data_IF_528777342405
#
_entry.id   IF_528777342405
#
_cell.length_a   1.000
_cell.length_b   1.000
_cell.length_c   1.000
_cell.angle_alpha   90.00
_cell.angle_beta   90.00
_cell.angle_gamma   90.00
#
_symmetry.space_group_name_H-M   'P 1'
#
loop_
_entity.id
_entity.type
_entity.pdbx_description
1 polymer ?
#
# COMPACT_ATOMS: atom_id res chain seq x y z
N UNK A 1 -56.90 28.26 -2.77
CA UNK A 1 -55.98 27.81 -3.62
C UNK A 1 -54.55 27.40 -3.67
N UNK A 2 -55.11 25.78 -3.85
CA UNK A 2 -53.87 24.84 -3.70
C UNK A 2 -54.05 24.64 -4.84
N UNK A 3 -52.53 24.87 -5.56
CA UNK A 3 -51.64 23.88 -6.50
C UNK A 3 -51.32 22.67 -6.27
N UNK A 4 -51.86 21.63 -6.55
CA UNK A 4 -51.22 20.09 -7.00
C UNK A 4 -50.81 20.29 -7.79
N UNK A 5 -49.50 19.73 -8.39
CA UNK A 5 -48.45 19.25 -9.21
C UNK A 5 -48.64 17.61 -9.66
N UNK A 6 -49.78 17.29 -10.50
CA UNK A 6 -49.48 15.99 -11.14
C UNK A 6 -48.51 15.60 -12.09
N UNK A 7 -47.71 14.43 -11.62
CA UNK A 7 -46.94 13.99 -12.75
C UNK A 7 -47.40 12.87 -13.33
N UNK A 8 -47.99 13.05 -14.54
CA UNK A 8 -48.18 11.82 -15.55
C UNK A 8 -47.46 11.01 -15.94
N UNK A 9 -47.73 9.79 -15.52
CA UNK A 9 -46.77 8.29 -16.26
C UNK A 9 -46.81 8.10 -17.95
N UNK A 10 -46.27 8.37 -18.10
CA UNK A 10 -46.04 7.96 -19.84
C UNK A 10 -46.08 6.25 -20.43
N UNK A 11 -46.94 5.28 -20.33
CA UNK A 11 -46.83 4.02 -20.69
C UNK A 11 -46.48 4.50 -22.32
N UNK A 12 -45.36 3.51 -22.40
CA UNK A 12 -44.68 3.42 -24.00
C UNK A 12 -45.05 2.11 -24.17
N UNK A 13 -46.18 1.81 -25.31
CA UNK A 13 -46.39 0.40 -25.94
C UNK A 13 -45.40 0.69 -27.33
N UNK A 14 -44.46 -0.53 -27.41
CA UNK A 14 -43.36 -1.08 -28.33
C UNK A 14 -44.73 -2.16 -29.00
N UNK A 15 -44.72 -1.92 -29.85
CA UNK A 15 -45.28 -3.21 -31.27
C UNK A 15 -44.65 -4.10 -31.61
N UNK A 16 -44.70 -5.32 -31.63
CA UNK A 16 -44.29 -6.42 -33.13
C UNK A 16 -44.63 -5.80 -34.31
N UNK A 17 -43.01 -6.00 -34.74
CA UNK A 17 -42.86 -6.77 -36.15
C UNK A 17 -41.32 -7.18 -36.40
N UNK A 18 -40.90 -8.26 -37.21
CA UNK A 18 -39.68 -8.61 -37.86
C UNK A 18 -38.75 -8.47 -37.06
N UNK A 19 -38.36 -9.37 -36.78
CA UNK A 19 -37.01 -9.95 -36.89
C UNK A 19 -35.98 -11.02 -37.73
N UNK A 20 -34.95 -11.42 -38.24
CA UNK A 20 -34.59 -12.15 -39.47
C UNK A 20 -33.06 -12.85 -38.14
N UNK A 21 -32.36 -14.09 -38.78
CA UNK A 21 -32.32 -14.73 -37.75
C UNK A 21 -30.38 -14.63 -37.41
N UNK A 22 -30.73 -15.33 -35.95
CA UNK A 22 -29.41 -15.40 -35.91
C UNK A 22 -27.97 -14.80 -35.57
N UNK A 23 -27.42 -14.64 -35.17
CA UNK A 23 -25.99 -14.62 -34.82
C UNK A 23 -25.87 -14.81 -32.81
N UNK A 24 -25.77 -15.96 -32.61
CA UNK A 24 -25.31 -16.33 -31.16
C UNK A 24 -23.88 -16.00 -30.71
N UNK A 25 -23.43 -15.26 -29.59
CA UNK A 25 -22.07 -15.19 -29.10
C UNK A 25 -22.28 -15.31 -28.34
N UNK A 26 -21.36 -16.37 -27.55
CA UNK A 26 -20.94 -17.10 -26.12
C UNK A 26 -20.09 -16.96 -25.64
N UNK A 27 -20.28 -15.44 -24.86
CA UNK A 27 -19.01 -15.23 -23.94
C UNK A 27 -18.98 -16.55 -23.00
N UNK A 28 -17.74 -17.24 -22.90
CA UNK A 28 -16.92 -17.86 -21.76
C UNK A 28 -15.91 -17.22 -21.26
N UNK A 29 -16.58 -17.01 -19.91
CA UNK A 29 -15.64 -16.25 -18.86
C UNK A 29 -14.79 -17.51 -18.63
N UNK A 30 -13.48 -16.90 -18.26
CA UNK A 30 -12.62 -18.14 -18.07
C UNK A 30 -12.82 -19.05 -16.91
N UNK A 31 -13.01 -20.60 -17.03
CA UNK A 31 -12.38 -21.32 -16.73
C UNK A 31 -12.00 -22.72 -17.13
N UNK A 32 -10.65 -22.53 -17.15
CA UNK A 32 -9.54 -23.68 -18.38
C UNK A 32 -10.11 -24.74 -17.84
N UNK A 33 -11.09 -25.19 -18.74
CA UNK A 33 -11.67 -26.80 -19.74
C UNK A 33 -11.23 -26.76 -21.17
N UNK A 34 -9.64 -26.63 -20.98
CA UNK A 34 -9.06 -26.86 -22.87
C UNK A 34 -9.65 -28.18 -22.71
N UNK A 35 -11.13 -28.32 -23.61
CA UNK A 35 -11.28 -29.26 -24.40
C UNK A 35 -10.30 -29.44 -25.47
N UNK A 36 -9.55 -30.34 -25.38
CA UNK A 36 -8.23 -30.60 -26.23
C UNK A 36 -9.46 -31.97 -27.34
N UNK A 37 -10.09 -31.03 -28.16
CA UNK A 37 -10.57 -31.66 -29.59
C UNK A 37 -9.90 -32.26 -30.41
N UNK A 38 -9.16 -33.63 -30.29
CA UNK A 38 -8.28 -34.13 -31.27
C UNK A 38 -9.14 -34.72 -32.29
N UNK A 39 -9.36 -33.88 -33.57
CA UNK A 39 -9.59 -34.28 -34.60
C UNK A 39 -8.97 -35.42 -35.77
N UNK A 40 -9.05 -36.61 -35.29
CA UNK A 40 -8.48 -37.58 -35.93
C UNK A 40 -8.96 -37.48 -37.50
N UNK A 41 -8.76 -36.99 -38.23
CA UNK A 41 -9.21 -37.04 -39.34
C UNK A 41 -8.84 -38.59 -40.02
N UNK A 42 -9.58 -39.58 -40.38
CA UNK A 42 -9.51 -41.10 -39.98
C UNK A 42 -9.59 -41.04 -41.98
N UNK A 43 -8.28 -41.31 -42.74
CA UNK A 43 -8.30 -41.08 -44.05
C UNK A 43 -8.43 -43.20 -44.26
N UNK A 44 -9.28 -43.50 -45.32
CA UNK A 44 -9.51 -45.19 -44.91
C UNK A 44 -8.24 -45.58 -45.95
N UNK A 45 -7.99 -46.79 -45.60
CA UNK A 45 -7.37 -48.07 -46.88
C UNK A 45 -5.75 -47.87 -46.29
N UNK A 46 -5.30 -49.07 -45.54
CA UNK A 46 -3.97 -49.14 -46.03
C UNK A 46 -3.35 -49.58 -44.82
N UNK A 47 -3.30 -50.99 -44.44
CA UNK A 47 -2.97 -51.67 -43.45
C UNK A 47 -1.69 -51.48 -42.25
N UNK A 48 -0.91 -50.33 -41.67
CA UNK A 48 0.48 -50.25 -41.13
C UNK A 48 -0.07 -49.62 -39.62
N UNK A 49 0.25 -50.42 -38.47
CA UNK A 49 0.26 -50.13 -37.66
C UNK A 49 0.89 -48.84 -37.07
N UNK A 50 0.82 -47.78 -36.77
CA UNK A 50 1.51 -46.56 -36.47
C UNK A 50 1.83 -46.49 -34.60
N UNK A 51 3.26 -46.18 -34.31
CA UNK A 51 3.17 -46.36 -32.79
C UNK A 51 3.63 -44.87 -32.19
N UNK A 52 2.89 -44.03 -33.10
CA UNK A 52 3.03 -42.46 -32.70
C UNK A 52 2.27 -41.96 -32.30
N UNK A 53 1.02 -42.52 -31.39
CA UNK A 53 0.37 -42.00 -30.84
C UNK A 53 0.06 -41.94 -28.95
N UNK A 54 0.86 -42.48 -28.63
CA UNK A 54 1.51 -42.73 -27.02
C UNK A 54 2.71 -41.37 -26.56
N UNK A 55 2.91 -41.18 -27.60
CA UNK A 55 4.18 -40.11 -27.34
C UNK A 55 3.31 -38.39 -26.78
N UNK A 56 2.49 -38.21 -27.69
CA UNK A 56 1.83 -36.50 -27.81
C UNK A 56 1.34 -36.36 -26.11
N UNK A 57 -0.11 -37.30 -25.70
CA UNK A 57 -0.12 -37.41 -24.63
C UNK A 57 0.72 -37.65 -22.96
N UNK A 58 2.34 -37.85 -23.19
CA UNK A 58 2.17 -38.02 -22.26
C UNK A 58 3.33 -36.82 -21.89
N UNK A 59 3.54 -36.03 -22.67
CA UNK A 59 3.90 -34.73 -23.29
C UNK A 59 2.96 -33.21 -22.25
N UNK A 60 1.69 -33.89 -23.01
CA UNK A 60 0.91 -32.94 -22.58
C UNK A 60 0.52 -32.70 -20.54
N UNK A 61 0.33 -34.10 -20.39
CA UNK A 61 0.81 -34.86 -18.96
C UNK A 61 2.04 -34.38 -17.84
N UNK A 62 2.75 -34.29 -18.57
CA UNK A 62 3.89 -33.76 -17.86
C UNK A 62 4.45 -32.19 -17.82
N UNK A 63 3.98 -31.59 -18.60
CA UNK A 63 3.87 -30.18 -18.54
C UNK A 63 2.93 -29.92 -17.73
N UNK A 64 1.85 -30.17 -17.57
CA UNK A 64 0.74 -29.74 -16.82
C UNK A 64 0.78 -30.03 -15.00
N UNK A 65 2.02 -31.34 -14.91
CA UNK A 65 2.20 -31.42 -13.75
C UNK A 65 3.49 -30.93 -13.57
N UNK A 66 3.99 -30.52 -13.89
CA UNK A 66 5.58 -29.40 -13.49
C UNK A 66 5.03 -27.73 -13.25
N UNK A 67 4.13 -27.32 -13.96
CA UNK A 67 3.74 -26.49 -13.36
C UNK A 67 2.29 -26.82 -12.46
N UNK A 68 3.22 -26.97 -11.10
CA UNK A 68 2.52 -27.19 -10.04
C UNK A 68 2.77 -25.55 -9.33
N UNK A 69 1.68 -24.80 -9.32
CA UNK A 69 1.31 -23.63 -9.49
C UNK A 69 1.90 -23.12 -7.48
N UNK A 70 3.30 -23.50 -7.53
CA UNK A 70 3.33 -22.62 -6.05
C UNK A 70 2.61 -21.86 -4.95
N UNK A 71 1.78 -22.54 -4.78
CA UNK A 71 0.97 -21.36 -4.06
C UNK A 71 1.51 -20.48 -3.59
N UNK A 72 1.60 -18.91 -4.01
CA UNK A 72 1.99 -17.87 -3.77
C UNK A 72 1.02 -16.93 -2.46
N UNK A 73 0.90 -16.94 -0.86
CA UNK A 73 0.51 -16.41 -0.45
C UNK A 73 0.54 -14.99 -0.23
N UNK A 74 -0.29 -13.81 -0.09
CA UNK A 74 -0.08 -12.55 -0.59
C UNK A 74 -0.59 -11.71 1.16
N UNK A 75 0.40 -11.46 1.35
CA UNK A 75 0.27 -10.61 2.88
C UNK A 75 0.21 -9.16 2.82
N UNK A 76 -0.48 -8.52 3.26
CA UNK A 76 -0.86 -7.26 3.14
C UNK A 76 -0.89 -6.93 4.83
N UNK A 77 -0.26 -5.92 5.47
CA UNK A 77 -0.11 -5.53 6.60
C UNK A 77 -0.66 -3.78 6.54
N UNK A 78 -2.01 -3.33 7.42
CA UNK A 78 -2.02 -2.11 7.91
C UNK A 78 -2.05 -1.61 9.08
N UNK A 79 -0.71 -0.96 9.39
CA UNK A 79 -0.33 -0.19 10.41
C UNK A 79 -0.64 1.22 10.42
N UNK A 80 -1.70 1.81 11.20
CA UNK A 80 -2.52 3.15 11.72
C UNK A 80 -1.16 4.08 12.31
N UNK A 81 -2.10 5.14 12.50
CA UNK A 81 -1.07 5.94 12.98
C UNK A 81 -0.94 6.42 14.67
N UNK A 82 -0.74 7.30 14.88
CA UNK A 82 -0.81 7.60 16.46
C UNK A 82 -2.04 7.83 17.04
N UNK A 83 -2.64 7.31 18.08
CA UNK A 83 -4.19 7.16 18.90
C UNK A 83 -5.07 6.62 17.75
N UNK A 84 -4.44 5.79 16.66
CA UNK A 84 -5.45 5.72 15.93
C UNK A 84 -5.98 3.87 16.19
N UNK A 85 -7.01 3.36 15.19
CA UNK A 85 -7.22 2.41 14.96
C UNK A 85 -7.01 1.38 13.39
N UNK A 86 -7.21 0.38 13.83
CA UNK A 86 -7.04 -0.66 12.73
C UNK A 86 -8.21 -0.06 11.30
N UNK A 87 -9.31 0.29 12.08
CA UNK A 87 -10.74 1.20 11.02
C UNK A 87 -9.70 2.11 10.26
N UNK A 88 -8.99 2.87 10.76
CA UNK A 88 -8.65 4.05 10.09
C UNK A 88 -7.89 3.73 8.56
N UNK A 89 -7.12 2.65 7.90
CA UNK A 89 -6.86 2.15 6.76
C UNK A 89 -7.73 0.99 6.03
N UNK A 90 -9.71 1.29 7.28
CA UNK A 90 -10.63 0.49 6.71
C UNK A 90 -10.86 0.62 4.81
N UNK A 91 -10.81 1.72 4.35
CA UNK A 91 -11.18 2.13 3.20
C UNK A 91 -10.12 1.51 2.38
N UNK A 92 -8.91 1.49 2.43
CA UNK A 92 -8.19 0.17 1.88
C UNK A 92 -8.17 -1.12 1.51
N UNK A 93 -8.37 -1.69 3.06
CA UNK A 93 -8.65 -2.97 3.37
C UNK A 93 -10.12 -3.25 2.10
N UNK A 94 -10.99 -2.79 2.30
CA UNK A 94 -12.02 -2.93 1.56
C UNK A 94 -11.40 -3.18 0.02
N UNK A 95 -10.83 -1.86 -0.18
CA UNK A 95 -10.69 -2.02 -1.72
C UNK A 95 -9.12 -3.43 -2.13
N UNK A 96 -8.70 -3.96 -1.22
CA UNK A 96 -7.61 -4.65 -1.09
C UNK A 96 -8.58 -6.30 -1.35
N UNK A 97 -9.62 -6.48 -0.03
CA UNK A 97 -10.37 -7.40 -0.49
C UNK A 97 -11.46 -7.64 -1.81
N UNK A 98 -11.68 -6.63 -2.47
CA UNK A 98 -11.96 -6.70 -3.88
C UNK A 98 -11.14 -6.94 -4.96
N UNK A 99 -10.48 -7.30 -4.83
CA UNK A 99 -9.12 -8.09 -5.61
C UNK A 99 -9.78 -9.34 -5.83
N UNK A 100 -9.14 -9.49 -6.89
CA UNK A 100 -9.33 -11.24 -7.36
C UNK A 100 -8.00 -12.27 -7.99
N UNK A 101 -7.32 -12.75 -6.89
CA UNK A 101 -7.55 -13.29 -6.11
C UNK A 101 -7.92 -12.26 -5.21
N UNK A 102 -7.97 -12.71 -3.90
CA UNK A 102 -7.78 -11.26 -2.72
C UNK A 102 -6.89 -11.60 -1.46
N UNK A 103 -5.75 -10.26 -1.31
CA UNK A 103 -4.67 -10.99 -0.42
C UNK A 103 -5.40 -11.18 0.71
N UNK A 104 -4.19 -11.91 1.76
CA UNK A 104 -4.58 -11.65 3.01
C UNK A 104 -4.18 -10.34 3.54
N UNK A 105 -5.31 -9.75 3.93
CA UNK A 105 -5.26 -8.40 4.94
C UNK A 105 -5.21 -8.63 6.26
N UNK A 106 -3.58 -8.19 7.21
CA UNK A 106 -3.80 -8.22 8.07
C UNK A 106 -4.00 -6.76 8.80
N UNK A 107 -4.67 -6.63 9.82
CA UNK A 107 -5.29 -4.90 10.68
C UNK A 107 -4.92 -5.21 12.02
N UNK A 108 -3.40 -5.01 12.05
CA UNK A 108 -2.83 -5.06 13.74
C UNK A 108 -3.70 -4.51 14.80
N UNK A 109 -4.39 -4.91 15.77
CA UNK A 109 -4.94 -3.87 17.15
C UNK A 109 -3.93 -4.18 17.97
N UNK A 110 -2.42 -4.39 17.79
CA UNK A 110 -1.65 -4.53 19.36
C UNK A 110 -1.61 -3.46 19.67
N UNK A 111 -1.43 -2.23 18.46
CA UNK A 111 -0.74 -0.73 19.49
C UNK A 111 -2.02 0.08 19.19
N UNK A 112 -3.63 -0.14 18.89
CA UNK A 112 -4.51 0.95 19.08
C UNK A 112 -4.85 1.96 20.34
N UNK A 113 -5.22 3.10 19.54
CA UNK A 113 -5.83 4.52 20.48
C UNK A 113 -4.49 4.60 21.58
N UNK A 114 -4.19 4.36 22.62
CA UNK A 114 -3.50 5.29 23.87
C UNK A 114 -1.96 4.16 23.79
N UNK A 115 -2.27 3.08 23.60
CA UNK A 115 -1.13 1.63 23.20
C UNK A 115 -0.03 2.77 22.26
N UNK A 116 -0.50 3.41 21.47
CA UNK A 116 0.68 4.09 20.40
C UNK A 116 1.38 5.14 21.32
N UNK A 117 1.36 5.56 22.62
CA UNK A 117 2.18 6.20 22.97
C UNK A 117 2.95 5.61 23.98
N UNK A 118 3.18 4.41 24.55
CA UNK A 118 4.64 3.59 24.65
C UNK A 118 5.73 4.09 23.87
N UNK A 119 5.37 4.59 22.90
CA UNK A 119 6.83 4.90 21.71
C UNK A 119 6.74 4.06 20.32
N UNK A 120 7.33 4.15 19.91
CA UNK A 120 8.01 3.40 18.82
C UNK A 120 8.50 2.30 18.52
N UNK A 121 9.87 2.46 19.76
CA UNK A 121 10.15 0.57 19.97
C UNK A 121 9.06 -0.48 20.58
N UNK A 122 8.34 0.02 21.54
CA UNK A 122 7.22 -1.28 21.65
C UNK A 122 6.51 -1.11 21.19
N UNK A 123 6.25 -0.11 20.52
CA UNK A 123 4.96 -0.60 19.43
C UNK A 123 5.33 -1.34 18.23
N UNK A 124 6.79 -1.34 17.88
CA UNK A 124 7.46 -1.89 16.79
C UNK A 124 7.53 -3.67 17.00
N UNK A 125 8.14 -3.97 18.13
CA UNK A 125 7.92 -5.16 18.63
C UNK A 125 6.76 -6.05 18.86
N UNK A 126 5.65 -4.96 19.13
CA UNK A 126 4.58 -5.57 19.63
C UNK A 126 3.88 -5.94 17.97
N UNK A 127 4.04 -5.12 16.60
CA UNK A 127 3.67 -5.50 15.68
C UNK A 127 4.74 -6.60 15.31
N UNK A 128 5.84 -6.43 15.59
CA UNK A 128 6.43 -7.68 14.79
C UNK A 128 6.66 -9.04 15.76
N UNK A 129 5.59 -9.23 16.53
CA UNK A 129 5.26 -10.81 17.30
C UNK A 129 3.86 -11.05 16.41
N UNK A 130 3.25 -10.20 16.21
CA UNK A 130 1.67 -10.16 15.39
C UNK A 130 1.97 -10.86 13.84
N UNK A 131 2.70 -9.86 13.28
CA UNK A 131 3.18 -10.60 11.87
C UNK A 131 4.33 -11.58 11.78
N UNK A 132 4.99 -11.97 12.67
CA UNK A 132 5.60 -13.11 12.86
C UNK A 132 4.43 -13.91 13.25
N UNK A 133 3.54 -14.19 14.29
CA UNK A 133 2.41 -15.39 14.48
C UNK A 133 1.70 -15.23 13.22
N UNK A 134 1.17 -13.96 12.57
CA UNK A 134 0.54 -14.34 11.34
C UNK A 134 1.22 -15.12 10.24
N UNK A 135 2.82 -15.29 9.61
CA UNK A 135 3.06 -15.79 9.33
C UNK A 135 3.57 -17.43 9.21
N UNK A 136 3.46 -17.43 10.42
CA UNK A 136 3.47 -18.88 11.17
C UNK A 136 2.45 -19.55 10.77
N UNK A 137 0.91 -18.94 10.94
CA UNK A 137 0.30 -19.63 11.17
C UNK A 137 -0.60 -20.19 9.66
N UNK A 138 0.18 -19.50 8.60
CA UNK A 138 0.33 -19.51 6.82
C UNK A 138 1.23 -20.96 6.76
N UNK A 139 1.70 -21.32 7.60
CA UNK A 139 2.98 -22.77 7.47
C UNK A 139 2.42 -23.87 8.42
N UNK A 140 1.49 -23.87 8.46
CA UNK A 140 0.62 -25.37 9.17
C UNK A 140 1.09 -26.48 8.75
N UNK A 141 1.63 -27.16 9.39
CA UNK A 141 2.21 -28.83 9.51
C UNK A 141 3.93 -29.23 9.40
N UNK A 142 4.54 -29.24 10.17
CA UNK A 142 5.37 -29.95 10.57
C UNK A 142 5.03 -30.20 12.42
N UNK A 143 3.81 -30.68 12.77
CA UNK A 143 3.46 -31.81 13.58
C UNK A 143 4.59 -32.56 13.45
N UNK A 144 5.64 -32.44 14.41
CA UNK A 144 7.11 -33.42 14.61
C UNK A 144 6.26 -34.90 14.61
N UNK A 145 5.89 -35.49 14.38
CA UNK A 145 5.71 -37.16 13.82
C UNK A 145 6.51 -37.66 13.66
N UNK A 146 7.06 -38.52 14.59
CA UNK A 146 8.22 -39.92 14.38
C UNK A 146 8.36 -39.93 13.02
N UNK A 147 9.36 -39.96 12.19
CA UNK A 147 9.41 -39.95 10.42
C UNK A 147 10.11 -41.25 10.00
N UNK A 148 8.65 -41.49 9.49
CA UNK A 148 8.96 -42.95 8.48
C UNK A 148 8.39 -42.92 7.16
N UNK A 149 9.44 -42.81 6.37
CA UNK A 149 9.29 -42.84 5.00
C UNK A 149 9.73 -41.39 4.24
N UNK A 150 11.18 -41.48 4.14
CA UNK A 150 12.07 -40.74 3.16
C UNK A 150 11.49 -41.07 1.61
N UNK A 151 10.86 -39.88 1.59
CA UNK A 151 10.80 -39.71 -0.18
C UNK A 151 11.49 -38.02 -0.19
N UNK A 152 11.85 -37.79 -1.28
CA UNK A 152 13.07 -36.64 -1.88
C UNK A 152 11.87 -35.64 -1.60
N UNK A 153 12.07 -35.06 -1.12
CA UNK A 153 11.58 -33.36 -0.67
C UNK A 153 11.27 -32.97 -2.12
N UNK A 154 10.91 -32.53 -2.85
CA UNK A 154 10.55 -31.69 -4.24
C UNK A 154 10.43 -30.39 -3.04
N UNK A 155 11.14 -29.56 -2.97
CA UNK A 155 11.35 -28.11 -2.37
C UNK A 155 9.72 -27.41 -2.01
N UNK A 156 9.38 -27.58 -1.15
CA UNK A 156 7.84 -27.57 -0.77
C UNK A 156 7.78 -26.29 0.13
N UNK A 157 9.08 -25.34 -0.22
CA UNK A 157 8.98 -24.11 0.99
C UNK A 157 7.62 -23.16 0.57
N UNK A 158 7.36 -23.07 1.40
CA UNK A 158 5.86 -22.15 1.20
C UNK A 158 6.72 -20.44 0.94
N UNK A 159 6.00 -19.83 0.12
CA UNK A 159 6.58 -18.50 -0.46
C UNK A 159 5.58 -17.16 0.04
N UNK A 160 5.87 -16.51 0.80
CA UNK A 160 4.43 -15.40 1.32
C UNK A 160 5.71 -14.38 0.37
N UNK A 161 4.04 -13.54 -0.24
CA UNK A 161 4.70 -11.96 -0.91
C UNK A 161 4.10 -11.03 0.18
N UNK A 162 5.21 -10.30 0.71
CA UNK A 162 4.82 -9.51 2.13
C UNK A 162 5.12 -7.70 1.93
N UNK A 163 3.88 -7.16 2.44
CA UNK A 163 3.85 -5.95 2.11
C UNK A 163 3.43 -4.96 3.15
N UNK A 164 3.55 -4.11 3.46
CA UNK A 164 3.29 -3.26 4.45
C UNK A 164 2.46 -2.32 3.78
N UNK A 165 1.17 -1.46 4.83
CA UNK A 165 0.71 0.00 4.10
C UNK A 165 0.98 1.00 5.51
N UNK A 166 1.23 1.48 5.70
CA UNK A 166 1.15 2.44 6.89
C UNK A 166 0.54 3.69 6.80
N UNK A 167 0.18 4.39 7.74
CA UNK A 167 -0.26 5.50 7.73
C UNK A 167 0.74 6.61 9.10
N UNK A 168 1.15 7.65 8.71
CA UNK A 168 1.80 8.60 9.80
C UNK A 168 2.45 7.73 10.82
N UNK A 169 2.64 8.22 12.10
CA UNK A 169 3.76 6.89 13.16
C UNK A 169 3.63 5.35 12.89
N UNK A 170 2.70 5.10 11.92
CA UNK A 170 2.62 3.54 11.67
C UNK A 170 3.59 3.02 10.82
N UNK A 171 4.03 4.14 9.90
CA UNK A 171 5.31 3.93 9.39
C UNK A 171 6.60 3.54 10.03
N UNK A 172 6.91 4.46 11.15
CA UNK A 172 7.73 3.93 11.59
C UNK A 172 7.92 3.08 12.81
N UNK A 173 6.91 2.59 13.57
CA UNK A 173 6.19 1.36 13.94
C UNK A 173 6.75 0.35 12.83
N UNK A 174 6.12 -0.16 11.50
CA UNK A 174 6.29 -0.85 10.23
C UNK A 174 8.25 -0.70 10.74
N UNK A 175 9.14 0.44 9.99
CA UNK A 175 10.54 0.48 10.40
C UNK A 175 11.46 -0.44 11.69
N UNK A 176 10.60 -0.25 12.74
CA UNK A 176 11.34 -0.64 14.01
C UNK A 176 10.67 -1.81 13.96
N UNK A 177 9.95 -2.85 13.45
CA UNK A 177 9.68 -4.14 13.26
C UNK A 177 9.90 -5.12 12.58
N UNK A 178 10.77 -3.98 11.47
CA UNK A 178 11.60 -5.07 10.39
C UNK A 178 12.65 -5.58 10.54
N UNK A 179 13.46 -5.27 11.67
CA UNK A 179 14.76 -6.66 12.05
C UNK A 179 14.11 -7.44 12.66
N UNK A 180 13.27 -7.33 13.59
CA UNK A 180 12.87 -8.73 14.25
C UNK A 180 12.23 -9.48 13.47
N UNK A 181 11.10 -9.19 12.65
CA UNK A 181 10.74 -10.02 11.58
C UNK A 181 11.55 -10.87 10.82
N UNK A 182 12.75 -9.94 10.28
CA UNK A 182 14.18 -10.49 8.99
C UNK A 182 14.56 -11.41 9.90
N UNK A 183 14.99 -11.47 11.51
CA UNK A 183 14.92 -12.59 11.93
C UNK A 183 14.52 -13.71 12.62
N UNK A 184 13.24 -13.36 12.73
CA UNK A 184 12.18 -15.02 12.60
C UNK A 184 11.93 -15.34 11.23
N UNK A 185 11.93 -14.56 10.15
CA UNK A 185 12.10 -15.13 8.96
C UNK A 185 12.96 -16.03 8.66
N UNK A 186 14.31 -15.72 8.93
CA UNK A 186 15.70 -16.21 8.77
C UNK A 186 15.55 -17.68 9.45
N UNK A 187 14.96 -17.32 10.81
CA UNK A 187 14.90 -18.83 11.58
C UNK A 187 14.22 -19.86 11.19
N UNK A 188 13.24 -19.80 9.92
CA UNK A 188 12.32 -20.08 9.54
C UNK A 188 12.44 -20.75 7.93
N UNK A 189 13.68 -20.45 7.32
CA UNK A 189 14.60 -20.28 5.71
C UNK A 189 13.74 -21.85 5.84
N UNK A 190 14.18 -22.58 6.01
CA UNK A 190 13.81 -24.16 5.20
C UNK A 190 12.35 -24.37 5.08
N UNK A 191 11.41 -23.36 5.52
CA UNK A 191 9.86 -23.65 5.83
C UNK A 191 9.40 -22.38 5.07
N UNK A 192 9.53 -21.09 5.01
CA UNK A 192 9.07 -20.01 4.81
C UNK A 192 10.03 -19.48 4.12
N UNK A 193 9.70 -18.79 2.92
CA UNK A 193 10.47 -18.23 2.15
C UNK A 193 9.59 -16.84 2.08
N UNK A 194 10.14 -15.78 2.09
CA UNK A 194 9.46 -14.19 2.49
C UNK A 194 9.75 -13.62 1.00
N UNK A 195 8.79 -12.92 0.29
CA UNK A 195 9.55 -12.10 -1.01
C UNK A 195 8.64 -10.82 -0.26
N UNK A 196 9.70 -9.80 -0.01
CA UNK A 196 9.44 -8.45 0.36
C UNK A 196 9.52 -7.31 -0.73
N UNK A 197 7.88 -7.59 -1.10
CA UNK A 197 7.06 -7.28 -2.24
C UNK A 197 7.12 -5.16 -2.10
N UNK A 198 6.20 -4.49 -1.48
CA UNK A 198 6.22 -3.14 -1.16
C UNK A 198 6.11 -2.45 0.40
N UNK A 199 6.81 -1.93 0.61
CA UNK A 199 7.10 -0.61 1.79
C UNK A 199 6.04 0.37 1.49
N UNK A 200 4.64 0.94 1.61
CA UNK A 200 4.28 1.98 1.55
C UNK A 200 4.16 2.81 2.90
N UNK A 201 4.38 3.99 2.74
CA UNK A 201 4.14 4.95 3.87
C UNK A 201 3.45 5.98 3.63
N UNK A 202 2.25 6.26 4.04
CA UNK A 202 1.64 7.70 3.92
C UNK A 202 1.62 8.66 5.34
N UNK A 203 1.96 9.78 4.78
CA UNK A 203 2.15 10.90 5.29
C UNK A 203 3.39 10.10 6.68
N UNK A 204 3.88 9.09 6.69
CA UNK A 204 4.57 9.12 7.86
C UNK A 204 5.79 9.98 8.27
N UNK A 205 6.33 10.44 9.32
CA UNK A 205 7.31 11.32 9.57
C UNK A 205 8.43 11.27 9.72
N UNK A 206 9.07 10.62 8.92
CA UNK A 206 10.20 9.91 8.46
C UNK A 206 11.68 10.48 9.17
N UNK A 207 11.71 12.11 8.65
CA UNK A 207 12.57 12.76 9.47
C UNK A 207 11.78 13.49 10.76
N UNK A 208 10.85 13.05 11.35
CA UNK A 208 10.61 13.42 12.16
C UNK A 208 9.19 14.93 11.86
N UNK A 209 8.56 15.69 13.22
CA UNK A 209 7.58 16.29 13.18
C UNK A 209 8.09 17.45 13.77
N UNK A 210 9.07 18.41 14.05
CA UNK A 210 9.69 18.82 15.04
C UNK A 210 9.53 20.25 14.33
N UNK A 211 8.89 20.36 13.13
CA UNK A 211 8.85 21.87 12.36
C UNK A 211 7.36 21.68 11.83
N UNK A 212 6.15 21.34 12.82
CA UNK A 212 4.97 20.83 12.98
C UNK A 212 4.24 22.26 13.27
N UNK A 213 3.19 23.17 13.01
CA UNK A 213 3.16 24.57 13.09
C UNK A 213 3.19 24.68 14.33
N UNK A 214 3.42 25.96 15.29
CA UNK A 214 3.59 26.40 16.72
C UNK A 214 2.23 26.28 17.41
N UNK A 215 1.44 26.82 16.38
CA UNK A 215 0.14 26.42 17.25
C UNK A 215 -0.62 25.15 17.45
N UNK A 216 -0.49 24.29 16.29
CA UNK A 216 -0.78 22.41 16.67
C UNK A 216 0.22 22.18 17.71
N UNK A 217 1.37 22.17 17.42
CA UNK A 217 2.04 22.08 18.62
C UNK A 217 1.49 22.50 19.95
N UNK A 218 1.33 23.59 20.19
CA UNK A 218 0.73 24.33 21.63
C UNK A 218 -0.69 23.45 21.79
N UNK A 219 -1.35 23.42 20.49
CA UNK A 219 -2.88 22.30 20.90
C UNK A 219 -2.14 21.22 21.40
N UNK A 220 -1.43 20.38 20.52
CA UNK A 220 -1.02 18.80 21.02
C UNK A 220 -0.19 18.50 21.94
N UNK A 221 0.19 20.00 22.68
CA UNK A 221 1.68 20.14 24.07
C UNK A 221 0.49 20.07 25.30
N UNK A 222 -0.69 21.30 24.92
CA UNK A 222 -1.52 21.50 25.81
C UNK A 222 -2.45 19.58 26.43
N UNK A 223 -2.41 18.92 25.64
CA UNK A 223 -3.00 17.53 25.58
C UNK A 223 -1.84 16.53 26.21
N UNK A 224 -0.95 17.12 25.50
CA UNK A 224 0.46 16.35 25.89
C UNK A 224 1.04 16.46 27.38
N UNK A 225 0.11 17.71 28.08
CA UNK A 225 0.67 18.40 29.13
C UNK A 225 0.53 17.88 30.58
N UNK A 226 -1.00 16.59 30.22
CA UNK A 226 -1.07 15.62 31.11
C UNK A 226 -0.50 14.09 30.86
N UNK A 227 -0.02 13.89 29.98
CA UNK A 227 0.98 12.53 29.55
C UNK A 227 1.37 12.85 29.20
N UNK A 228 3.22 12.34 29.17
CA UNK A 228 4.35 12.44 28.86
C UNK A 228 3.83 11.37 27.03
N UNK A 229 3.81 11.08 26.39
CA UNK A 229 3.70 10.32 25.64
C UNK A 229 4.90 10.26 25.22
N UNK A 230 5.49 8.88 24.87
CA UNK A 230 7.13 8.27 24.05
C UNK A 230 7.04 8.64 23.10
N UNK A 231 5.68 8.21 21.97
CA UNK A 231 5.75 8.87 20.41
C UNK A 231 5.55 9.71 20.05
N UNK A 232 5.14 10.79 21.12
CA UNK A 232 5.62 12.19 20.37
C UNK A 232 6.80 12.66 21.02
N UNK A 233 7.22 12.08 21.89
CA UNK A 233 8.58 12.55 22.12
C UNK A 233 10.05 11.73 20.81
N UNK A 234 9.54 10.84 20.43
CA UNK A 234 10.01 10.23 19.26
C UNK A 234 9.74 11.27 17.55
N UNK A 235 8.75 11.30 17.41
CA UNK A 235 8.25 11.85 16.65
C UNK A 235 8.87 13.02 16.51
N UNK A 236 8.55 14.22 17.63
CA UNK A 236 9.34 15.36 17.48
C UNK A 236 11.35 15.63 17.70
N UNK A 237 12.02 14.62 17.21
CA UNK A 237 13.35 14.85 17.44
C UNK A 237 13.43 14.73 19.08
N UNK A 238 13.34 14.10 20.25
CA UNK A 238 13.20 14.42 20.97
C UNK A 238 14.44 13.43 22.06
N UNK A 239 14.31 12.04 20.89
CA UNK A 239 14.92 10.65 21.52
C UNK A 239 15.32 10.26 20.29
N UNK A 240 16.49 9.71 20.70
CA UNK A 240 17.08 9.05 19.34
C UNK A 240 16.90 8.15 18.37
N UNK A 241 15.36 7.94 18.55
CA UNK A 241 14.96 6.65 18.01
C UNK A 241 14.81 6.98 16.23
N UNK A 242 14.49 8.52 15.99
CA UNK A 242 14.53 8.69 14.40
C UNK A 242 16.24 9.13 13.82
N UNK A 243 17.26 9.65 15.04
CA UNK A 243 18.44 9.98 14.68
C UNK A 243 19.16 9.29 14.61
N UNK A 244 18.94 7.94 15.10
CA UNK A 244 20.16 6.99 15.46
C UNK A 244 19.14 5.79 15.03
N UNK A 245 18.52 5.04 15.84
CA UNK A 245 18.24 3.81 16.11
C UNK A 245 17.57 3.51 14.37
N UNK A 246 16.33 4.11 13.98
CA UNK A 246 15.59 3.63 12.86
C UNK A 246 16.60 4.18 11.39
N UNK A 247 18.04 4.62 11.18
CA UNK A 247 19.05 4.76 10.54
C UNK A 247 19.93 3.94 10.68
N UNK A 248 20.09 3.54 11.74
CA UNK A 248 21.03 2.00 12.06
C UNK A 248 21.15 1.30 10.69
N UNK A 249 22.57 0.79 10.33
CA UNK A 249 22.56 -0.38 9.17
C UNK A 249 21.48 -1.73 9.02
N UNK A 250 21.11 -2.02 10.01
CA UNK A 250 20.53 -3.05 10.36
C UNK A 250 19.26 -2.61 10.10
N UNK A 251 18.38 -1.58 10.36
CA UNK A 251 17.00 -1.47 9.64
C UNK A 251 17.07 -0.91 8.43
N UNK A 252 17.91 0.11 8.07
CA UNK A 252 18.09 0.09 6.77
C UNK A 252 18.48 -1.22 5.91
N UNK A 253 18.87 -2.17 5.96
CA UNK A 253 18.86 -3.15 5.24
C UNK A 253 17.51 -3.71 5.32
N UNK A 254 17.12 -3.66 6.58
CA UNK A 254 15.64 -4.52 6.45
C UNK A 254 14.96 -3.57 5.33
N UNK A 255 14.73 -2.66 5.49
CA UNK A 255 14.42 -1.94 4.95
C UNK A 255 14.42 -2.10 3.29
N UNK A 256 15.90 -1.71 2.81
CA UNK A 256 16.29 -2.04 1.54
C UNK A 256 15.83 -3.50 0.93
N UNK A 257 15.08 -4.56 1.73
CA UNK A 257 14.95 -5.97 1.20
C UNK A 257 13.42 -5.04 0.05
N UNK A 258 12.51 -4.65 0.70
CA UNK A 258 12.08 -4.34 -0.18
C UNK A 258 12.16 -3.98 -1.82
N UNK A 259 11.39 -4.71 -2.91
CA UNK A 259 11.35 -4.09 -4.16
C UNK A 259 11.00 -3.27 -4.17
N UNK A 260 10.47 -2.39 -3.79
CA UNK A 260 9.47 -0.99 -4.11
C UNK A 260 9.09 -0.45 -2.38
N UNK A 261 9.59 0.52 -2.16
CA UNK A 261 9.31 1.87 -1.40
C UNK A 261 9.18 2.95 -1.61
N UNK A 262 7.83 3.12 -1.27
CA UNK A 262 6.76 4.35 -1.74
C UNK A 262 6.32 5.14 -0.79
N UNK A 263 6.30 6.49 -1.21
CA UNK A 263 6.31 7.95 -0.05
C UNK A 263 4.89 8.75 -1.04
N UNK A 264 3.97 8.59 0.37
CA UNK A 264 2.97 9.35 -0.38
C UNK A 264 2.29 10.12 0.90
N UNK A 265 2.69 12.08 0.24
CA UNK A 265 2.06 12.94 1.46
C UNK A 265 1.26 14.21 0.54
N UNK A 266 0.84 14.29 1.58
CA UNK A 266 -0.01 15.97 1.02
C UNK A 266 0.89 17.01 1.24
N UNK A 267 0.88 17.73 0.01
CA UNK A 267 1.11 18.94 0.05
C UNK A 267 0.61 19.85 1.01
N UNK A 268 -0.32 19.91 1.25
CA UNK A 268 -1.41 20.64 2.82
C UNK A 268 -1.25 19.73 3.82
N UNK A 269 -0.59 19.03 4.21
CA UNK A 269 -0.67 18.31 5.70
C UNK A 269 0.19 19.25 6.67
N UNK A 270 -0.74 19.50 7.53
CA UNK A 270 -0.31 20.30 8.72
C UNK A 270 0.13 19.51 9.62
N UNK A 271 0.01 18.39 9.62
CA UNK A 271 0.73 17.61 11.01
C UNK A 271 2.12 16.99 10.51
N UNK A 272 2.27 16.77 9.61
CA UNK A 272 3.68 15.85 8.73
C UNK A 272 4.20 16.37 7.86
N UNK A 273 4.88 17.46 7.67
CA UNK A 273 6.03 18.17 6.97
C UNK A 273 6.12 17.30 6.21
N UNK A 274 6.00 17.89 4.73
CA UNK A 274 6.09 17.30 3.82
C UNK A 274 7.93 16.79 3.44
N UNK A 275 9.11 17.65 3.69
CA UNK A 275 10.31 17.05 3.34
C UNK A 275 10.55 15.95 4.84
N UNK A 276 9.10 15.52 5.54
CA UNK A 276 9.67 14.42 6.72
C UNK A 276 9.31 12.90 5.76
N UNK A 277 7.97 13.65 5.19
CA UNK A 277 6.99 12.33 4.41
C UNK A 277 7.24 12.24 2.93
N UNK A 278 7.99 13.15 2.36
CA UNK A 278 8.27 12.78 0.93
C UNK A 278 9.36 12.94 0.63
N UNK A 279 10.36 13.18 1.20
CA UNK A 279 12.10 13.83 1.26
C UNK A 279 11.81 14.97 0.36
N UNK A 280 11.00 15.50 -0.01
CA UNK A 280 10.81 17.44 -0.90
C UNK A 280 10.48 18.18 0.20
N UNK A 281 11.02 19.35 -0.32
CA UNK A 281 10.60 20.77 0.30
C UNK A 281 9.77 20.96 -0.66
N UNK A 282 8.26 22.07 -0.07
CA UNK A 282 7.56 22.81 -0.95
C UNK A 282 8.22 23.79 -1.43
N UNK A 283 7.56 23.98 -2.94
CA UNK A 283 7.66 25.39 -3.04
C UNK A 283 8.00 26.46 -2.97
N UNK A 284 7.18 26.69 -1.30
CA UNK A 284 7.05 27.90 -0.91
C UNK A 284 8.30 27.71 0.09
N UNK A 285 8.83 26.65 0.32
CA UNK A 285 10.06 26.90 1.31
C UNK A 285 11.58 27.22 0.37
N UNK A 286 11.33 26.86 -0.91
CA UNK A 286 12.57 27.35 -1.75
C UNK A 286 12.63 28.63 -1.52
N UNK A 287 14.06 29.08 -1.52
CA UNK A 287 14.60 30.50 -1.52
C UNK A 287 14.34 31.23 -3.07
N UNK A 288 14.29 32.36 -3.28
CA UNK A 288 14.34 32.84 -5.21
C UNK A 288 13.02 32.22 -5.78
N UNK A 289 12.24 32.20 -5.21
CA UNK A 289 11.39 31.42 -6.60
C UNK A 289 10.50 32.53 -6.40
N UNK A 290 9.66 33.16 -7.30
CA UNK A 290 8.59 34.00 -7.96
C UNK A 290 7.78 33.20 -7.71
N UNK A 291 6.57 34.21 -7.02
CA UNK A 291 5.34 33.24 -7.12
C UNK A 291 4.38 32.61 -7.94
N UNK A 292 4.81 32.93 -9.55
CA UNK A 292 4.30 31.91 -10.85
C UNK A 292 5.48 30.93 -10.58
N UNK A 293 6.58 30.90 -10.50
CA UNK A 293 7.27 29.73 -10.51
C UNK A 293 6.68 29.04 -9.86
N UNK A 294 6.83 29.27 -8.41
CA UNK A 294 6.27 28.18 -7.33
C UNK A 294 4.70 27.39 -7.77
N UNK A 295 3.65 27.86 -7.83
CA UNK A 295 2.54 27.77 -8.20
C UNK A 295 2.73 26.77 -9.41
N UNK A 296 3.78 26.68 -10.57
CA UNK A 296 4.18 25.95 -11.27
C UNK A 296 4.52 24.75 -10.96
N UNK A 297 5.82 25.03 -10.31
CA UNK A 297 6.47 23.45 -9.38
C UNK A 297 5.51 22.97 -8.45
N UNK A 298 4.69 23.42 -7.51
CA UNK A 298 3.20 22.86 -7.27
C UNK A 298 2.78 22.09 -8.25
N UNK A 299 2.64 22.84 -9.02
CA UNK A 299 1.68 21.96 -10.35
C UNK A 299 2.45 21.37 -10.98
N UNK A 300 3.39 21.14 -11.25
CA UNK A 300 4.23 20.06 -11.80
C UNK A 300 4.02 18.15 -10.60
N UNK A 301 4.43 18.72 -9.58
CA UNK A 301 4.70 17.95 -8.44
C UNK A 301 3.69 17.49 -8.08
N UNK A 302 2.95 18.19 -7.83
CA UNK A 302 1.14 17.31 -6.76
C UNK A 302 0.15 16.50 -7.81
N UNK A 303 0.09 15.68 -7.82
CA UNK A 303 -1.07 14.91 -8.07
C UNK A 303 -2.18 14.96 -7.20
N UNK A 304 -3.82 15.08 -8.19
CA UNK A 304 -5.34 15.38 -8.17
C UNK A 304 -6.04 13.91 -8.83
N UNK A 305 -5.62 13.15 -8.88
CA UNK A 305 -6.15 12.16 -9.53
C UNK A 305 -5.76 10.50 -9.61
N UNK A 306 -5.55 9.33 -9.77
CA UNK A 306 -4.91 8.15 -9.90
C UNK A 306 -4.25 8.35 -11.40
N UNK A 307 -4.54 8.94 -12.34
CA UNK A 307 -3.68 8.83 -13.42
C UNK A 307 -2.42 9.91 -13.49
N UNK A 308 -2.95 10.94 -12.87
CA UNK A 308 -1.63 12.13 -12.17
C UNK A 308 -0.75 11.37 -11.63
N UNK A 309 -1.32 10.23 -10.12
CA UNK A 309 -0.27 9.75 -9.08
C UNK A 309 0.75 8.89 -10.19
N UNK A 310 0.35 8.12 -11.20
CA UNK A 310 1.28 7.13 -11.91
C UNK A 310 1.96 8.20 -12.64
N UNK A 311 1.79 9.47 -13.56
CA UNK A 311 2.82 10.53 -14.30
C UNK A 311 3.66 11.69 -13.40
N UNK A 312 2.96 11.65 -12.04
CA UNK A 312 3.69 12.69 -11.06
C UNK A 312 4.57 11.58 -10.14
N UNK A 313 4.69 10.81 -10.08
CA UNK A 313 5.61 9.66 -9.50
C UNK A 313 7.17 9.57 -9.54
N UNK A 314 7.66 10.43 -8.54
CA UNK A 314 8.91 11.05 -8.49
C UNK A 314 10.26 9.89 -7.82
N UNK A 315 11.07 9.03 -8.63
CA UNK A 315 12.21 8.43 -7.93
C UNK A 315 13.00 8.86 -7.33
N UNK A 316 13.63 9.18 -6.17
CA UNK A 316 14.32 9.69 -5.48
C UNK A 316 15.17 8.79 -5.38
N UNK A 317 16.65 8.53 -5.54
CA UNK A 317 17.87 7.95 -5.66
C UNK A 317 19.40 8.82 -4.74
N UNK A 318 19.21 9.99 -4.73
CA UNK A 318 19.94 11.12 -4.07
C UNK A 318 19.08 12.27 -3.70
N UNK A 319 19.60 13.12 -2.82
CA UNK A 319 19.10 14.32 -2.45
C UNK A 319 19.79 15.61 -3.10
N UNK A 320 19.96 16.36 -3.85
CA UNK A 320 20.55 17.32 -4.40
C UNK A 320 20.29 18.52 -3.55
N UNK A 321 21.51 19.80 -3.96
CA UNK A 321 21.65 20.65 -2.94
C UNK A 321 20.34 21.83 -3.49
N UNK A 322 20.04 21.55 -4.48
CA UNK A 322 18.96 22.43 -5.76
C UNK A 322 17.85 21.74 -5.33
N UNK A 323 17.00 20.58 -4.53
CA UNK A 323 16.15 20.01 -4.45
C UNK A 323 15.62 20.47 -3.25
N UNK A 324 16.85 20.19 -2.22
CA UNK A 324 16.53 20.42 -0.88
C UNK A 324 18.10 20.85 0.03
N UNK A 325 18.43 22.35 -0.03
CA UNK A 325 19.46 22.81 0.06
C UNK A 325 19.89 22.46 1.67
N UNK A 326 21.47 22.66 1.35
CA UNK A 326 22.43 21.90 2.91
C UNK A 326 21.68 22.36 4.48
N UNK A 327 21.47 23.58 4.34
CA UNK A 327 21.27 24.49 5.39
C UNK A 327 19.64 24.69 5.99
N UNK A 328 19.02 24.20 5.24
CA UNK A 328 17.02 23.87 5.21
C UNK A 328 17.03 22.56 5.85
N UNK A 329 16.58 22.43 7.64
CA UNK A 329 16.13 21.25 7.62
C UNK A 329 17.30 20.08 7.50
N UNK A 330 18.34 20.37 8.22
CA UNK A 330 19.90 19.36 8.14
C UNK A 330 19.25 18.18 8.98
N UNK A 331 18.96 18.28 9.88
CA UNK A 331 18.50 17.00 10.52
C UNK A 331 17.83 15.85 9.80
N UNK A 332 16.42 16.45 9.30
CA UNK A 332 15.27 15.49 8.51
C UNK A 332 16.32 15.37 7.35
N UNK A 333 16.90 16.39 6.78
CA UNK A 333 17.80 16.09 5.29
C UNK A 333 19.12 14.70 5.77
N UNK A 334 19.55 15.05 6.65
CA UNK A 334 20.49 13.48 7.38
C UNK A 334 19.92 12.40 7.19
N UNK A 335 18.57 12.35 7.84
CA UNK A 335 18.02 11.62 8.14
C UNK A 335 17.27 10.56 6.75
N UNK A 336 17.12 11.51 5.71
CA UNK A 336 16.84 11.06 4.36
C UNK A 336 17.83 10.76 3.47
N UNK A 337 18.91 11.47 3.45
CA UNK A 337 19.93 10.94 2.61
C UNK A 337 20.56 9.19 3.41
N UNK A 338 20.05 9.36 4.73
CA UNK A 338 20.70 7.77 5.54
C UNK A 338 19.96 6.92 5.00
N UNK A 339 18.77 7.24 4.78
CA UNK A 339 17.10 6.33 4.27
C UNK A 339 17.42 5.93 2.66
N UNK A 340 18.04 6.76 2.09
CA UNK A 340 18.62 6.45 0.61
C UNK A 340 19.66 5.89 0.04
N UNK A 341 20.81 6.20 1.14
CA UNK A 341 21.86 5.44 0.95
C UNK A 341 21.74 4.32 1.59
N UNK A 342 21.19 3.83 2.40
CA UNK A 342 21.30 2.34 3.48
C UNK A 342 20.04 1.41 2.65
N UNK A 343 19.06 1.87 2.53
CA UNK A 343 17.67 1.29 1.85
C UNK A 343 17.79 1.52 0.70
N UNK A 344 18.32 2.11 -0.02
CA UNK A 344 18.13 2.47 -1.63
C UNK A 344 17.20 3.30 -1.95
N UNK A 345 16.61 3.62 -3.34
CA UNK A 345 15.35 4.53 -3.61
C UNK A 345 14.13 4.27 -3.60
N UNK A 346 13.57 5.50 -3.11
CA UNK A 346 12.01 5.49 -3.00
C UNK A 346 11.52 6.25 -4.05
N UNK A 347 10.47 5.74 -4.45
CA UNK A 347 9.08 6.93 -4.95
C UNK A 347 8.59 7.54 -4.57
N UNK A 348 8.19 8.68 -4.74
CA UNK A 348 7.33 9.70 -4.01
C UNK A 348 6.38 10.14 -4.88
N UNK A 349 5.15 10.46 -4.01
CA UNK A 349 3.97 10.93 -4.67
C UNK A 349 3.36 11.81 -3.47
N UNK A 350 3.09 13.13 -4.41
CA UNK A 350 2.62 14.30 -3.56
C UNK A 350 1.82 14.80 -4.06
N UNK A 351 0.09 14.64 -3.04
CA UNK A 351 -1.54 14.83 -3.22
C UNK A 351 -1.39 16.17 -2.96
N UNK A 352 -1.99 17.11 -3.84
CA UNK A 352 -2.58 18.40 -3.44
C UNK A 352 -4.28 18.39 -3.70
N UNK A 353 -5.12 17.97 -2.77
CA UNK A 353 -6.65 17.71 -2.49
C UNK A 353 -7.03 18.86 -2.90
N UNK A 354 -6.49 20.42 -2.93
CA UNK A 354 -6.89 21.23 -3.31
C UNK A 354 -7.41 21.77 -4.61
N UNK A 355 -7.01 20.79 -5.51
CA UNK A 355 -7.37 20.89 -6.83
C UNK A 355 -8.61 20.18 -7.35
N UNK A 356 -8.97 18.93 -6.63
CA UNK A 356 -10.08 18.30 -6.76
C UNK A 356 -11.49 18.62 -5.99
N UNK A 357 -11.08 20.10 -5.27
CA UNK A 357 -12.24 21.30 -5.34
C UNK A 357 -12.26 21.85 -6.76
N UNK A 358 -12.07 22.62 -7.67
CA UNK A 358 -11.86 22.81 -8.84
C UNK A 358 -13.54 22.24 -9.32
N UNK A 359 -13.81 20.96 -9.31
CA UNK A 359 -14.93 20.44 -9.91
C UNK A 359 -16.18 20.42 -8.57
N UNK A 360 -15.75 21.13 -7.64
CA UNK A 360 -17.06 20.79 -6.38
C UNK A 360 -16.72 21.93 -5.63
N UNK A 361 -18.17 22.80 -5.84
CA UNK A 361 -18.51 24.17 -4.83
C UNK A 361 -18.85 23.48 -3.21
N UNK A 362 -17.97 22.86 -2.43
CA UNK A 362 -18.37 22.56 -1.44
C UNK A 362 -17.36 22.52 -0.10
N UNK A 363 -18.05 23.69 0.28
CA UNK A 363 -17.03 23.78 2.07
C UNK A 363 -16.83 22.99 2.73
N UNK A 364 -17.37 21.44 2.99
CA UNK A 364 -16.78 20.77 3.44
C UNK A 364 -15.63 20.23 3.13
N UNK A 365 -15.86 19.82 1.57
CA UNK A 365 -14.54 19.28 1.09
C UNK A 365 -13.22 20.26 0.85
N UNK A 366 -13.77 21.29 0.71
CA UNK A 366 -12.61 22.73 0.73
C UNK A 366 -12.20 22.53 1.96
N UNK A 367 -12.83 22.95 2.99
CA UNK A 367 -12.32 22.49 4.52
C UNK A 367 -11.26 21.20 4.61
N UNK A 368 -11.71 19.62 4.29
CA UNK A 368 -11.50 18.51 4.19
C UNK A 368 -9.71 18.65 3.60
N UNK A 369 -9.53 18.85 2.61
CA UNK A 369 -8.71 19.60 1.16
C UNK A 369 -7.00 20.02 2.40
N UNK A 370 -7.88 20.97 3.00
CA UNK A 370 -6.76 22.31 3.28
C UNK A 370 -6.57 21.74 4.88
N UNK A 371 -7.01 21.47 5.78
CA UNK A 371 -7.19 21.54 7.14
C UNK A 371 -6.66 19.79 7.56
N UNK A 372 -7.95 19.19 6.77
CA UNK A 372 -7.41 17.25 7.26
C UNK A 372 -6.76 16.55 6.48
N UNK A 373 -5.96 17.15 5.48
CA UNK A 373 -4.96 16.46 4.25
C UNK A 373 -4.56 15.21 4.60
N UNK A 374 -4.28 15.37 5.97
CA UNK A 374 -3.62 14.36 6.40
C UNK A 374 -4.39 12.99 6.92
N UNK A 375 -5.91 12.95 7.30
CA UNK A 375 -6.85 12.28 7.49
C UNK A 375 -7.37 12.21 5.88
N UNK A 376 -7.61 12.66 5.30
CA UNK A 376 -7.94 12.55 3.40
C UNK A 376 -7.18 11.61 2.88
N UNK A 377 -5.60 11.65 2.84
CA UNK A 377 -4.64 10.26 2.40
C UNK A 377 -5.21 8.73 2.90
N UNK A 378 -6.09 8.46 3.69
CA UNK A 378 -6.43 7.62 4.58
C UNK A 378 -8.07 7.21 4.47
N UNK A 379 -8.90 8.42 4.06
CA UNK A 379 -10.10 8.56 4.15
C UNK A 379 -10.84 8.49 5.93
N UNK A 380 -9.38 8.53 6.35
CA UNK A 380 -10.10 8.24 8.06
C UNK A 380 -11.25 9.49 8.62
N UNK A 381 -11.83 9.43 9.15
CA UNK A 381 -13.29 9.70 9.98
C UNK A 381 -12.70 11.30 10.43
N UNK A 382 -13.49 12.00 10.16
CA UNK A 382 -15.04 12.17 9.65
C UNK A 382 -15.07 12.29 8.46
N UNK A 383 -14.02 11.70 7.46
CA UNK A 383 -14.33 11.71 6.28
C UNK A 383 -15.12 10.84 5.64
N UNK A 384 -15.35 9.57 6.02
CA UNK A 384 -16.35 8.37 5.66
C UNK A 384 -17.60 9.60 6.12
N UNK A 385 -18.01 9.96 7.31
CA UNK A 385 -19.24 10.38 8.00
C UNK A 385 -19.25 11.39 7.11
N UNK A 386 -18.61 12.15 6.41
CA UNK A 386 -19.43 13.62 5.70
C UNK A 386 -19.68 12.70 4.49
N UNK A 387 -19.96 11.45 4.17
CA UNK A 387 -19.77 11.09 2.07
C UNK A 387 -18.88 11.69 1.51
N UNK A 388 -17.53 12.39 1.73
CA UNK A 388 -16.55 12.42 0.84
C UNK A 388 -15.76 11.15 0.54
N UNK A 389 -15.89 10.34 0.89
CA UNK A 389 -14.75 8.56 0.80
C UNK A 389 -14.63 9.12 -0.73
N UNK A 390 -15.56 8.95 -1.75
CA UNK A 390 -15.39 8.87 -3.49
C UNK A 390 -14.80 9.94 -3.54
N UNK A 391 -13.89 11.59 -2.99
CA UNK A 391 -13.58 12.75 -3.72
C UNK A 391 -11.73 11.77 -2.97
N UNK A 392 -11.95 11.56 -2.48
CA UNK A 392 -10.14 11.32 -1.51
C UNK A 392 -9.92 10.14 -1.47
N UNK A 393 -10.75 8.83 -1.82
CA UNK A 393 -10.43 7.63 -1.74
C UNK A 393 -9.66 7.08 -3.08
N UNK A 394 -9.40 8.34 -4.02
CA UNK A 394 -8.54 7.74 -5.31
C UNK A 394 -6.80 7.70 -5.27
N UNK A 395 -6.26 7.93 -3.88
CA UNK A 395 -5.40 7.68 -3.15
C UNK A 395 -5.19 6.69 -3.19
N UNK A 396 -6.25 5.87 -2.06
CA UNK A 396 -6.40 4.44 -1.46
C UNK A 396 -6.79 4.02 -2.56
N UNK A 397 -7.50 3.96 -3.48
CA UNK A 397 -7.64 2.62 -5.41
C UNK A 397 -6.58 3.07 -5.93
N UNK A 398 -5.64 3.65 -5.89
CA UNK A 398 -4.07 3.57 -6.52
C UNK A 398 -3.30 2.99 -5.77
N UNK A 399 -3.05 2.67 -4.41
CA UNK A 399 -2.49 2.21 -4.03
C UNK A 399 -3.09 0.66 -3.63
N UNK A 400 -4.13 0.07 -3.95
CA UNK A 400 -4.78 -1.12 -3.40
C UNK A 400 -4.18 -1.58 -5.55
N UNK A 401 -4.37 -0.87 -6.68
CA UNK A 401 -4.35 -1.28 -7.43
C UNK A 401 -2.20 -1.75 -7.85
N UNK A 402 -1.27 -0.54 -7.25
CA UNK A 402 0.02 -0.38 -7.22
C UNK A 402 0.16 -1.95 -6.81
N UNK A 403 -0.17 -2.26 -5.20
CA UNK A 403 -0.38 -3.32 -4.72
C UNK A 403 -0.37 -4.91 -5.23
N UNK A 404 -1.75 -4.64 -6.13
CA UNK A 404 -2.09 -5.83 -6.88
C UNK A 404 -1.17 -5.72 -8.14
N UNK A 405 -1.00 -4.75 -8.75
CA UNK A 405 0.24 -5.27 -9.91
C UNK A 405 1.79 -5.32 -9.15
N UNK A 406 2.17 -5.86 -8.49
CA UNK A 406 3.72 -5.99 -7.74
C UNK A 406 3.16 -7.28 -7.30
N UNK A 407 2.22 -7.79 -6.78
CA UNK A 407 1.92 -8.91 -6.35
C UNK A 407 1.68 -10.54 -7.56
N UNK A 408 1.53 -10.02 -8.53
CA UNK A 408 1.10 -10.82 -9.81
C UNK A 408 2.46 -10.49 -10.33
#
# INVERSE_FOLDING_TARGET
NERKKEKKFKELTWGRDSFPPFFFFFFFSCLSLSLCVCVCVHEREGNGLCPFINGCCLFIHLFFMLDQVRMKHRLIVLQHGSHGTYRDLGCLARFLRALDPPPIVLEPQVNEGFRTDDGVLVCGARLAKEVAHALSGLCPGESLGPATHMTPLVDGRKTVQLSFVSHSMGGLIVREALPQLVQEVRRHEGSLRVEWKVFCSIATPHGGAHHMDSFIRSFFGRLIGRVYSTAYHDMFLQSNVLTERLISAEHLASLGLFEHRLLISSIHDIIVPLMSSGFMLRPSQCRGMSPVAREKREMAMCASSEEEMDLKRHRIETLTAENWPHDEYPVERRIAEAMLKGAGAFDSIVVDFSRVLKQRNDPHVRFTAEQLSHLALVCKEPICQMGLEEVFSFVLRWVASELAARHC
#
